data_IF_162143606580
#
_entry.id   IF_162143606580
#
_cell.length_a   1.000
_cell.length_b   1.000
_cell.length_c   1.000
_cell.angle_alpha   90.00
_cell.angle_beta   90.00
_cell.angle_gamma   90.00
#
_symmetry.space_group_name_H-M   'P 1'
#
loop_
_entity.id
_entity.type
_entity.pdbx_description
1 polymer ?
#
# COMPACT_ATOMS: atom_id res chain seq x y z
N UNK A 1 -5.46 -12.12 8.50
CA UNK A 1 -4.24 -11.45 7.79
C UNK A 1 -4.03 -12.35 6.28
N UNK A 2 -3.98 -11.74 5.33
CA UNK A 2 -3.51 -12.26 4.37
C UNK A 2 -1.83 -12.71 4.26
N UNK A 3 -1.64 -12.96 3.00
CA UNK A 3 -0.14 -13.35 3.09
C UNK A 3 0.37 -12.39 1.40
N UNK A 4 1.03 -11.23 1.31
CA UNK A 4 1.82 -10.55 0.38
C UNK A 4 1.95 -11.86 -1.17
N UNK A 5 1.99 -11.39 -2.52
CA UNK A 5 1.87 -12.07 -3.05
C UNK A 5 3.11 -11.34 -3.66
N UNK A 6 3.68 -12.01 -5.39
CA UNK A 6 4.97 -11.38 -5.58
C UNK A 6 4.90 -9.71 -5.57
N UNK A 7 3.84 -9.62 -6.47
CA UNK A 7 3.71 -8.38 -7.12
C UNK A 7 3.91 -7.06 -5.66
N UNK A 8 3.06 -7.61 -4.67
CA UNK A 8 2.79 -6.85 -3.16
C UNK A 8 4.48 -7.15 -2.60
N UNK A 9 4.66 -8.17 -2.87
CA UNK A 9 6.34 -8.41 -2.24
C UNK A 9 7.76 -7.65 -2.91
N UNK A 10 6.99 -7.15 -4.47
CA UNK A 10 8.09 -6.40 -5.27
C UNK A 10 8.41 -4.71 -4.77
N UNK A 11 6.75 -4.46 -4.43
CA UNK A 11 6.94 -3.07 -4.31
C UNK A 11 7.53 -2.56 -2.69
N UNK A 12 7.29 -3.91 -2.17
CA UNK A 12 7.70 -3.54 -0.86
C UNK A 12 9.20 -3.54 -0.55
N UNK A 13 9.80 -4.46 -1.51
CA UNK A 13 11.49 -4.68 -2.39
C UNK A 13 11.76 -2.76 -2.65
N UNK A 14 10.81 -2.28 -3.57
CA UNK A 14 11.28 -1.29 -4.15
C UNK A 14 11.17 -0.11 -2.84
N UNK A 15 9.87 -0.20 -1.88
CA UNK A 15 9.82 0.63 -0.98
C UNK A 15 11.37 0.84 -0.24
N UNK A 16 11.72 -0.42 0.28
CA UNK A 16 12.83 -0.21 1.48
C UNK A 16 14.04 -0.11 0.36
N UNK A 17 13.86 -0.23 -0.85
CA UNK A 17 15.58 0.29 -1.05
C UNK A 17 15.96 2.05 -1.33
N UNK A 18 14.51 2.33 -1.09
CA UNK A 18 14.30 3.67 -1.19
C UNK A 18 14.33 4.43 0.50
N UNK A 19 14.06 3.78 1.28
CA UNK A 19 14.29 3.80 3.04
C UNK A 19 15.83 3.64 2.94
N UNK A 20 16.11 2.68 2.15
CA UNK A 20 17.67 2.28 2.65
C UNK A 20 18.25 3.67 2.31
N UNK A 21 18.32 4.21 1.03
CA UNK A 21 19.02 5.79 0.80
C UNK A 21 19.24 7.20 1.97
N UNK A 22 18.22 6.70 2.54
CA UNK A 22 18.16 7.98 3.63
C UNK A 22 18.58 7.55 4.92
N UNK A 23 18.64 6.17 5.02
CA UNK A 23 18.88 5.35 6.42
C UNK A 23 17.59 5.25 7.36
N UNK A 24 16.36 5.16 6.62
CA UNK A 24 15.36 4.80 7.66
C UNK A 24 15.37 3.33 7.39
N UNK A 25 14.43 2.50 9.00
CA UNK A 25 14.76 1.41 8.77
C UNK A 25 13.67 0.87 7.96
N UNK A 26 13.93 -0.71 7.53
CA UNK A 26 12.84 -1.22 6.29
C UNK A 26 11.63 -1.71 7.05
N UNK A 27 10.38 -1.28 6.31
CA UNK A 27 9.28 -2.13 6.67
C UNK A 27 9.00 -3.54 6.41
N UNK A 28 8.41 -4.31 7.44
CA UNK A 28 7.76 -5.46 7.47
C UNK A 28 6.85 -5.45 7.20
N UNK A 29 6.76 -6.78 6.24
CA UNK A 29 4.62 -6.73 5.98
C UNK A 29 4.15 -7.11 6.71
N UNK A 30 2.87 -7.17 7.37
CA UNK A 30 2.42 -7.06 8.58
C UNK A 30 0.83 -7.72 7.59
N UNK A 31 0.09 -9.14 7.93
CA UNK A 31 -0.94 -9.40 6.96
C UNK A 31 -2.34 -8.71 7.42
N UNK A 32 -2.19 -8.26 8.43
CA UNK A 32 -3.69 -7.26 8.64
C UNK A 32 -3.72 -6.14 8.20
N UNK A 33 -2.76 -5.63 8.00
CA UNK A 33 -2.30 -4.84 7.18
C UNK A 33 -2.51 -4.92 5.76
N UNK A 34 -2.24 -5.92 4.70
CA UNK A 34 -2.31 -6.31 3.55
C UNK A 34 -3.20 -6.48 3.47
N UNK A 35 -4.38 -7.60 4.28
CA UNK A 35 -5.93 -7.65 4.17
C UNK A 35 -6.05 -6.31 3.64
N UNK A 36 -6.24 -5.35 4.77
CA UNK A 36 -6.97 -4.00 5.08
C UNK A 36 -6.81 -3.50 3.14
N UNK A 37 -5.54 -3.36 2.86
CA UNK A 37 -4.72 -3.04 1.58
C UNK A 37 -5.67 -3.42 0.50
N UNK A 38 -5.69 -4.89 0.14
CA UNK A 38 -6.11 -5.49 -0.59
C UNK A 38 -8.19 -5.04 -0.80
N UNK A 39 -8.31 -5.43 0.58
CA UNK A 39 -9.79 -5.22 0.73
C UNK A 39 -10.44 -3.52 0.41
N UNK A 40 -9.38 -2.80 0.35
CA UNK A 40 -9.75 -1.33 -0.10
C UNK A 40 -9.74 -1.06 -1.43
N UNK A 41 -8.54 -1.96 -1.93
CA UNK A 41 -8.03 -1.74 -3.67
C UNK A 41 -9.59 -2.31 -4.68
N UNK A 42 -9.65 -3.68 -4.07
CA UNK A 42 -11.14 -4.49 -4.55
C UNK A 42 -12.21 -3.81 -4.61
N UNK A 43 -12.25 -2.44 -3.17
CA UNK A 43 -13.15 -1.89 -3.48
C UNK A 43 -13.33 -0.46 -4.41
N UNK A 44 -12.10 0.01 -3.98
CA UNK A 44 -11.88 1.06 -4.96
C UNK A 44 -12.38 0.63 -6.80
N UNK A 45 -11.70 -0.34 -6.80
CA UNK A 45 -12.06 -1.24 -8.65
C UNK A 45 -13.89 -1.98 -9.09
N UNK A 46 -14.80 -2.24 -7.67
CA UNK A 46 -15.69 -2.47 -7.91
C UNK A 46 -16.70 -1.42 -7.58
N UNK A 47 -16.27 -0.23 -7.29
CA UNK A 47 -17.26 1.00 -6.89
C UNK A 47 -16.87 2.07 -7.95
N UNK A 48 -16.23 1.79 -8.78
CA UNK A 48 -15.26 2.71 -9.96
C UNK A 48 -15.10 4.30 -9.15
N UNK A 49 -14.36 3.85 -8.53
CA UNK A 49 -13.72 5.42 -7.19
C UNK A 49 -12.52 4.84 -6.81
N UNK A 50 -11.96 6.25 -6.81
CA UNK A 50 -10.71 6.12 -6.50
C UNK A 50 -10.49 7.33 -4.70
N UNK A 51 -9.81 6.82 -3.65
CA UNK A 51 -10.76 7.32 -2.65
C UNK A 51 -9.71 6.94 -1.09
N UNK A 52 -9.01 7.95 -0.67
CA UNK A 52 -9.25 7.69 0.86
C UNK A 52 -10.15 6.83 1.63
N UNK A 53 -11.27 7.55 1.66
CA UNK A 53 -12.24 6.88 2.32
C UNK A 53 -12.80 6.03 1.65
N UNK A 54 -13.61 5.04 2.15
CA UNK A 54 -13.76 3.20 1.57
C UNK A 54 -15.10 3.56 2.13
N UNK A 55 -15.29 2.36 1.90
CA UNK A 55 -17.01 2.05 2.27
C UNK A 55 -17.81 2.30 3.44
N UNK A 56 -18.86 2.71 3.31
CA UNK A 56 -19.76 3.25 4.28
C UNK A 56 -18.84 4.47 4.84
N UNK A 57 -17.91 5.29 4.26
CA UNK A 57 -17.09 6.41 5.17
C UNK A 57 -16.14 5.84 6.00
N UNK A 58 -16.05 4.98 6.02
CA UNK A 58 -13.98 3.75 6.73
C UNK A 58 -13.43 5.01 6.15
N UNK A 59 -12.70 5.56 7.34
CA UNK A 59 -10.81 5.69 6.85
C UNK A 59 -9.58 4.40 7.43
N UNK A 60 -8.85 4.80 6.54
CA UNK A 60 -7.69 3.75 6.81
C UNK A 60 -7.72 3.33 7.97
N UNK A 61 -7.65 3.90 9.17
CA UNK A 61 -7.43 3.51 10.04
C UNK A 61 -8.45 2.15 10.78
N UNK A 62 -9.96 2.82 10.19
CA UNK A 62 -10.52 2.28 10.33
C UNK A 62 -10.54 0.60 10.05
N UNK A 63 -10.35 0.59 8.59
CA UNK A 63 -10.07 -0.33 7.88
C UNK A 63 -9.08 -1.65 8.16
N UNK A 64 -7.89 -0.98 8.60
CA UNK A 64 -7.30 -1.64 9.72
C UNK A 64 -7.76 -2.06 10.80
N UNK A 65 -8.07 -1.66 11.32
CA UNK A 65 -8.87 -2.19 12.43
C UNK A 65 -10.39 -3.26 12.23
N UNK A 66 -10.90 -3.03 10.82
CA UNK A 66 -11.67 -4.27 10.48
C UNK A 66 -10.98 -5.28 10.56
N UNK A 67 -9.68 -5.24 9.64
CA UNK A 67 -8.86 -6.10 9.43
C UNK A 67 -7.98 -6.88 10.56
N UNK A 68 -8.47 -6.43 11.39
CA UNK A 68 -7.77 -7.19 12.46
C UNK A 68 -6.23 -7.02 13.20
N UNK A 69 -5.63 -5.61 12.91
CA UNK A 69 -4.85 -4.77 13.32
C UNK A 69 -4.85 -4.27 14.82
N UNK A 70 -4.02 -4.06 15.29
CA UNK A 70 -3.38 -4.10 16.86
C UNK A 70 -3.02 -3.00 17.09
N UNK A 71 -3.89 -1.59 17.19
CA UNK A 71 -3.15 -0.71 17.63
C UNK A 71 -2.86 -0.33 18.88
N UNK A 72 -1.54 -0.72 19.15
CA UNK A 72 -0.63 -0.79 20.42
C UNK A 72 0.42 0.24 20.72
N UNK A 73 0.51 0.42 21.76
CA UNK A 73 1.17 1.83 22.66
C UNK A 73 1.28 2.77 21.28
N UNK A 74 2.38 3.68 21.08
CA UNK A 74 2.17 5.31 20.43
C UNK A 74 2.14 4.49 19.24
N UNK A 75 1.23 5.13 18.38
CA UNK A 75 1.06 4.52 16.95
C UNK A 75 0.88 5.66 16.44
N UNK A 76 0.88 5.46 15.04
CA UNK A 76 0.67 6.70 13.95
C UNK A 76 0.41 5.56 12.51
N UNK A 77 -0.25 6.09 11.75
CA UNK A 77 -0.37 5.50 10.31
C UNK A 77 -0.29 6.44 8.93
N UNK A 78 -0.56 5.78 7.70
CA UNK A 78 -0.13 6.82 6.42
C UNK A 78 -0.97 5.99 5.53
N UNK A 79 -1.40 5.83 4.46
CA UNK A 79 -2.15 5.48 3.04
C UNK A 79 -1.33 6.14 2.31
N UNK A 80 -1.05 5.27 1.29
CA UNK A 80 -0.91 5.62 -0.11
C UNK A 80 -1.49 4.76 -1.49
N UNK A 81 -2.16 5.83 -2.05
CA UNK A 81 -3.30 4.71 -3.14
C UNK A 81 -2.61 5.44 -4.68
N UNK A 82 -2.47 4.46 -5.56
CA UNK A 82 -2.14 4.62 -6.99
C UNK A 82 -2.93 3.79 -7.81
N UNK A 83 -3.44 3.98 -9.51
CA UNK A 83 -3.84 3.27 -10.23
C UNK A 83 -3.28 3.80 -12.09
N UNK A 84 -3.06 2.45 -12.63
CA UNK A 84 -2.60 2.91 -13.94
C UNK A 84 -3.43 1.80 -14.16
N UNK A 85 -3.60 2.07 -15.96
CA UNK A 85 -4.03 1.22 -16.59
C UNK A 85 -3.11 -0.11 -17.41
N UNK A 86 -3.19 -1.24 -17.27
CA UNK A 86 -2.44 -2.30 -17.28
C UNK A 86 -1.77 -1.94 -19.30
N UNK A 87 -0.75 -2.64 -19.35
CA UNK A 87 -0.23 -2.57 -20.30
C UNK A 87 0.18 -4.00 -20.97
N UNK A 88 -0.33 -4.91 -20.36
CA UNK A 88 -0.01 -6.18 -20.27
C UNK A 88 -0.04 -7.24 -21.78
N UNK A 89 0.72 -7.92 -22.15
CA UNK A 89 0.94 -9.66 -22.57
C UNK A 89 1.91 -10.52 -21.70
N UNK A 90 2.43 -9.71 -21.20
CA UNK A 90 3.87 -10.82 -20.42
C UNK A 90 3.89 -10.16 -18.62
N UNK A 91 3.04 -9.98 -18.06
CA UNK A 91 2.52 -9.72 -16.26
C UNK A 91 2.88 -8.38 -15.77
N UNK A 92 3.08 -8.46 -14.79
CA UNK A 92 2.25 -6.96 -14.06
C UNK A 92 3.64 -6.45 -13.22
N UNK A 93 5.24 -6.86 -13.28
CA UNK A 93 6.05 -6.29 -12.70
C UNK A 93 6.43 -4.63 -13.16
N UNK A 94 6.46 -4.16 -14.27
CA UNK A 94 6.46 -2.95 -15.22
C UNK A 94 5.37 -2.27 -14.42
N UNK A 95 4.10 -2.22 -14.01
CA UNK A 95 2.85 -1.54 -13.38
C UNK A 95 3.52 -1.73 -12.29
N UNK A 96 3.95 -2.50 -11.49
CA UNK A 96 4.19 -2.24 -9.83
C UNK A 96 5.39 -1.29 -9.88
N UNK A 97 6.77 -1.26 -10.66
CA UNK A 97 7.54 -0.18 -10.70
C UNK A 97 7.12 1.38 -11.26
N UNK A 98 6.24 1.31 -12.31
CA UNK A 98 5.85 2.70 -12.44
C UNK A 98 4.89 3.36 -11.02
N UNK A 99 3.94 2.08 -10.75
CA UNK A 99 3.18 2.59 -9.71
C UNK A 99 4.02 3.28 -8.75
N UNK A 100 5.30 2.46 -8.31
CA UNK A 100 6.42 2.95 -7.17
C UNK A 100 6.97 4.07 -7.36
N UNK A 101 6.84 4.26 -8.97
CA UNK A 101 7.41 5.85 -9.75
C UNK A 101 6.61 6.94 -9.27
N UNK A 102 5.53 6.85 -9.55
CA UNK A 102 4.31 7.35 -9.67
C UNK A 102 4.11 7.89 -8.41
N UNK A 103 4.05 6.97 -6.87
CA UNK A 103 4.08 7.76 -5.48
C UNK A 103 5.37 8.04 -5.23
N UNK A 104 6.57 7.90 -5.66
CA UNK A 104 8.10 8.44 -5.41
C UNK A 104 8.03 9.84 -6.00
N UNK A 105 7.52 10.36 -7.03
CA UNK A 105 7.43 11.37 -7.78
C UNK A 105 6.34 12.70 -6.89
N UNK A 106 5.29 12.14 -6.10
CA UNK A 106 4.53 12.96 -5.37
C UNK A 106 5.15 13.02 -4.19
N UNK A 107 5.16 14.26 -3.76
CA UNK A 107 5.94 14.83 -2.26
C UNK A 107 5.28 13.89 -0.90
N UNK A 108 3.53 14.50 -1.19
CA UNK A 108 3.07 13.83 -0.01
C UNK A 108 3.15 11.95 0.06
N UNK A 109 2.97 11.33 -1.11
CA UNK A 109 2.98 9.88 -1.22
C UNK A 109 4.87 9.35 -0.41
N UNK A 110 5.68 10.22 -1.18
CA UNK A 110 6.91 10.23 -1.08
C UNK A 110 7.16 10.70 0.73
N UNK A 111 6.45 11.52 1.28
CA UNK A 111 6.53 11.89 2.66
C UNK A 111 6.71 10.51 3.42
N UNK A 112 5.00 10.14 3.21
CA UNK A 112 4.71 8.78 3.34
C UNK A 112 5.92 7.65 3.27
N UNK A 113 6.25 7.02 1.96
CA UNK A 113 6.96 6.22 2.19
C UNK A 113 8.57 6.23 2.85
N UNK A 114 9.04 7.66 3.00
CA UNK A 114 10.28 7.68 3.86
C UNK A 114 9.99 7.71 5.08
N UNK A 115 8.64 8.00 5.80
CA UNK A 115 8.55 8.35 6.83
C UNK A 115 9.24 7.49 8.40
N UNK A 116 10.35 7.80 8.58
CA UNK A 116 11.29 6.57 9.79
C UNK A 116 10.16 6.52 10.94
N UNK A 117 9.15 6.82 11.15
CA UNK A 117 8.38 6.32 12.39
C UNK A 117 7.34 5.24 12.27
N UNK A 118 7.13 4.82 10.65
CA UNK A 118 6.72 3.38 10.16
C UNK A 118 7.61 2.32 10.64
N UNK A 119 7.16 1.29 10.48
CA UNK A 119 7.92 0.06 11.05
C UNK A 119 7.04 -0.96 10.49
N UNK A 120 5.97 -1.24 9.93
CA UNK A 120 5.02 -2.44 9.08
C UNK A 120 4.09 -1.51 8.29
N UNK A 121 4.01 -2.47 7.24
CA UNK A 121 3.53 -1.99 5.89
C UNK A 121 2.37 -3.47 5.44
N UNK A 122 1.59 -3.05 4.76
CA UNK A 122 0.30 -3.74 3.98
C UNK A 122 0.27 -3.36 2.30
N UNK A 123 0.50 -4.22 1.75
CA UNK A 123 0.27 -3.56 0.27
C UNK A 123 -0.76 -4.28 -0.49
N UNK A 124 -1.71 -3.90 -0.76
CA UNK A 124 -3.00 -4.36 -2.09
C UNK A 124 -2.96 -4.26 -3.51
N UNK A 125 -2.91 -5.35 -4.47
CA UNK A 125 -2.58 -5.26 -5.79
C UNK A 125 -3.23 -5.74 -6.13
N UNK A 126 -4.24 -5.22 -7.50
CA UNK A 126 -5.62 -5.50 -7.49
C UNK A 126 -5.48 -5.48 -9.33
N UNK A 127 -6.32 -5.80 -9.77
CA UNK A 127 -6.74 -5.80 -11.11
C UNK A 127 -8.19 -5.55 -11.28
N UNK A 128 -8.56 -4.16 -12.21
CA UNK A 128 -9.90 -4.38 -12.44
C UNK A 128 -10.08 -4.49 -13.77
N UNK A 129 -11.39 -4.59 -14.56
CA UNK A 129 -11.74 -4.75 -15.61
C UNK A 129 -11.92 -3.86 -16.08
#
# INVERSE_FOLDING_TARGET
MSQANIYEQFMLELINAERSKIGAQPLAFNGDLNESSEIHSSWMISTDTFSHTGAGGSSPGDRMTAAGYNFSGSWTWGENIAWMSTRVPTGLADEVQQLHTMLMNSSGHRANILNDSFREIGVGFEIGE
#
